data_IF_004149358084
#
_entry.id   IF_004149358084
#
_cell.length_a   1.000
_cell.length_b   1.000
_cell.length_c   1.000
_cell.angle_alpha   90.00
_cell.angle_beta   90.00
_cell.angle_gamma   90.00
#
_symmetry.space_group_name_H-M   'P 1'
#
loop_
_entity.id
_entity.type
_entity.pdbx_description
1 polymer ?
#
# COMPACT_ATOMS: atom_id res chain seq x y z
N UNK A 1 20.19 -1.57 9.61
CA UNK A 1 19.61 -1.31 8.63
C UNK A 1 18.53 -2.10 8.07
N UNK A 2 17.31 -1.29 7.85
CA UNK A 2 16.13 -2.10 7.58
C UNK A 2 15.83 -1.83 5.89
N UNK A 3 15.31 -2.90 5.14
CA UNK A 3 14.52 -2.53 3.73
C UNK A 3 13.10 -2.70 3.84
N UNK A 4 12.21 -1.91 3.08
CA UNK A 4 11.40 -2.32 3.20
C UNK A 4 11.04 -2.86 1.70
N UNK A 5 9.81 -3.35 1.05
CA UNK A 5 8.93 -3.87 0.50
C UNK A 5 7.57 -3.42 0.44
N UNK A 6 6.91 -2.06 -0.04
CA UNK A 6 5.58 -1.73 -0.10
C UNK A 6 5.15 -2.10 -1.06
N UNK A 7 4.64 -3.53 -0.99
CA UNK A 7 3.94 -3.95 -1.91
C UNK A 7 2.29 -3.54 -2.15
N UNK A 8 1.79 -2.95 -3.27
CA UNK A 8 0.22 -2.90 -3.38
C UNK A 8 -0.57 -4.06 -3.63
N UNK A 9 -1.26 -4.62 -2.83
CA UNK A 9 -1.95 -5.68 -3.37
C UNK A 9 -2.39 -5.57 -4.67
N UNK A 10 -2.86 -6.95 -5.57
CA UNK A 10 -2.77 -7.77 -6.84
C UNK A 10 -4.27 -6.77 -7.27
N UNK A 11 -4.84 -7.08 -8.84
CA UNK A 11 -5.75 -6.23 -9.22
C UNK A 11 -6.77 -7.18 -8.44
N UNK A 12 -8.13 -6.38 -7.85
CA UNK A 12 -9.57 -6.87 -7.62
C UNK A 12 -10.85 -6.38 -8.16
N UNK A 13 -11.69 -7.60 -7.63
CA UNK A 13 -12.26 -7.70 -8.92
C UNK A 13 -13.55 -6.24 -9.00
N UNK A 14 -13.41 -5.12 -8.53
CA UNK A 14 -14.28 -3.88 -8.35
C UNK A 14 -13.19 -2.94 -9.24
N UNK A 15 -12.22 -3.65 -9.44
CA UNK A 15 -11.10 -2.30 -10.60
C UNK A 15 -11.41 -1.22 -11.26
N UNK A 16 -11.70 0.16 -11.17
CA UNK A 16 -11.86 0.65 -12.40
C UNK A 16 -13.75 0.82 -12.08
N UNK A 17 -14.22 0.33 -11.49
CA UNK A 17 -15.71 0.66 -11.12
C UNK A 17 -16.48 1.61 -10.07
N UNK A 18 -15.79 1.09 -8.80
CA UNK A 18 -15.89 1.94 -7.35
C UNK A 18 -14.59 2.06 -6.87
N UNK A 19 -14.98 3.41 -6.29
CA UNK A 19 -13.86 3.21 -4.78
C UNK A 19 -13.84 2.32 -3.75
N UNK A 20 -13.45 1.36 -3.99
CA UNK A 20 -13.16 0.13 -2.56
C UNK A 20 -13.12 0.86 -2.00
N UNK A 21 -12.16 1.61 -1.22
CA UNK A 21 -11.93 1.75 -0.24
C UNK A 21 -11.65 0.75 1.15
N UNK A 22 -12.56 0.45 2.17
CA UNK A 22 -12.28 -0.91 3.33
C UNK A 22 -13.51 -1.64 3.46
N UNK A 23 -14.06 -1.32 1.57
CA UNK A 23 -15.31 -2.61 1.41
C UNK A 23 -15.02 -3.99 1.80
N UNK A 24 -15.34 -5.00 2.64
CA UNK A 24 -15.37 -5.85 2.97
C UNK A 24 -15.80 -6.85 1.94
N UNK A 25 -15.33 -8.19 1.42
CA UNK A 25 -15.60 -9.29 0.50
C UNK A 25 -14.83 -8.92 -0.71
N UNK A 26 -13.72 -7.57 -0.89
CA UNK A 26 -13.01 -7.41 -2.37
C UNK A 26 -12.10 -8.04 -2.28
N UNK A 27 -12.03 -9.06 -2.90
CA UNK A 27 -11.03 -10.40 -3.23
C UNK A 27 -9.97 -9.49 -4.51
N UNK A 28 -8.88 -10.47 -4.64
CA UNK A 28 -8.53 -10.47 -6.01
C UNK A 28 -8.78 -11.28 -7.41
N UNK A 29 -8.80 -10.49 -8.37
CA UNK A 29 -9.58 -11.13 -9.63
C UNK A 29 -8.37 -12.26 -9.87
N UNK A 30 -8.77 -12.94 -11.15
CA UNK A 30 -7.50 -14.16 -11.65
C UNK A 30 -6.71 -13.57 -11.93
N UNK A 31 -6.48 -12.18 -13.00
CA UNK A 31 -5.13 -11.84 -12.85
C UNK A 31 -4.23 -11.09 -12.13
N UNK A 32 -5.09 -10.37 -10.75
CA UNK A 32 -4.36 -10.21 -9.43
C UNK A 32 -3.35 -11.36 -8.99
N UNK A 33 -4.25 -12.55 -9.01
CA UNK A 33 -3.73 -13.85 -8.44
C UNK A 33 -2.09 -14.13 -9.48
N UNK A 34 -2.12 -13.84 -11.06
CA UNK A 34 -1.41 -14.01 -11.91
C UNK A 34 0.04 -13.45 -11.58
N UNK A 35 -0.21 -12.08 -11.18
CA UNK A 35 0.38 -10.76 -10.80
C UNK A 35 1.03 -10.92 -9.46
N UNK A 36 0.65 -11.43 -8.88
CA UNK A 36 1.32 -11.95 -7.19
C UNK A 36 1.86 -12.77 -7.34
N UNK A 37 1.51 -13.84 -7.96
CA UNK A 37 2.30 -14.78 -7.96
C UNK A 37 3.84 -14.64 -8.65
N UNK A 38 3.90 -13.75 -9.68
CA UNK A 38 5.09 -13.35 -10.69
C UNK A 38 5.86 -12.47 -9.57
N UNK A 39 5.23 -11.46 -8.34
CA UNK A 39 6.29 -11.25 -7.06
C UNK A 39 6.81 -11.76 -6.49
N UNK A 40 6.05 -13.16 -6.09
CA UNK A 40 6.45 -13.99 -5.01
C UNK A 40 7.37 -14.61 -5.70
N UNK A 41 7.48 -14.56 -6.97
CA UNK A 41 8.81 -15.48 -7.47
C UNK A 41 10.16 -14.66 -7.29
N UNK A 42 9.84 -13.34 -8.13
CA UNK A 42 10.92 -12.19 -7.50
C UNK A 42 11.31 -12.24 -6.18
N UNK A 43 10.32 -12.02 -5.06
CA UNK A 43 10.87 -12.21 -4.40
C UNK A 43 11.39 -13.33 -3.03
N UNK A 44 11.24 -14.59 -3.72
CA UNK A 44 11.97 -15.65 -3.12
C UNK A 44 13.65 -15.87 -3.41
N UNK A 45 14.12 -14.60 -4.22
CA UNK A 45 15.53 -14.45 -4.58
C UNK A 45 15.95 -13.94 -3.34
N UNK A 46 15.14 -13.27 -2.72
CA UNK A 46 15.87 -12.52 -1.16
C UNK A 46 15.64 -12.89 -0.22
N UNK A 47 15.91 -12.72 1.17
CA UNK A 47 16.35 -12.90 2.26
C UNK A 47 14.81 -12.55 2.42
N UNK A 48 13.65 -12.44 2.61
CA UNK A 48 12.83 -11.51 3.51
C UNK A 48 12.68 -11.99 5.01
N UNK A 49 12.82 -11.58 6.10
CA UNK A 49 12.56 -11.42 7.82
C UNK A 49 11.51 -11.49 8.06
N UNK A 50 10.50 -10.92 7.14
CA UNK A 50 9.08 -11.11 8.08
C UNK A 50 8.08 -10.46 6.83
N UNK A 51 6.66 -10.57 6.62
CA UNK A 51 6.05 -10.61 5.76
C UNK A 51 4.43 -10.10 7.30
N UNK A 52 4.32 -8.78 6.97
CA UNK A 52 2.99 -8.08 7.11
C UNK A 52 2.48 -7.92 5.94
N UNK A 53 0.61 -7.25 6.55
CA UNK A 53 -0.23 -7.02 5.45
C UNK A 53 -1.49 -6.51 6.33
N UNK A 54 -2.17 -5.73 5.63
CA UNK A 54 -3.33 -5.01 6.10
C UNK A 54 -4.44 -6.47 5.85
N UNK A 55 -5.62 -6.21 6.81
CA UNK A 55 -6.18 -7.62 7.09
C UNK A 55 -7.50 -7.22 6.06
N UNK A 56 -7.61 -6.57 5.03
CA UNK A 56 -8.50 -6.49 3.87
C UNK A 56 -8.31 -7.57 3.04
N UNK A 57 -9.27 -8.26 2.48
CA UNK A 57 -9.08 -9.53 1.69
C UNK A 57 -8.69 -9.53 0.63
N UNK A 58 -7.78 -8.19 -0.10
CA UNK A 58 -7.49 -7.64 -1.25
C UNK A 58 -6.09 -8.27 -1.26
N UNK A 59 -5.56 -7.18 0.05
CA UNK A 59 -4.14 -7.81 0.78
C UNK A 59 -3.87 -9.18 1.24
N UNK A 60 -4.95 -9.73 2.16
CA UNK A 60 -5.10 -10.73 2.65
C UNK A 60 -4.57 -11.84 1.66
N UNK A 61 -5.55 -12.12 0.58
CA UNK A 61 -5.18 -12.95 -0.54
C UNK A 61 -3.54 -12.50 -1.05
N UNK A 62 -3.23 -11.54 -1.64
CA UNK A 62 -1.97 -11.18 -2.19
C UNK A 62 -1.26 -11.89 -0.67
N UNK A 63 -1.15 -11.68 0.33
CA UNK A 63 -0.27 -11.92 1.10
C UNK A 63 -0.01 -13.04 1.32
N UNK A 64 -1.52 -14.21 1.39
CA UNK A 64 -1.44 -15.65 1.21
C UNK A 64 -0.41 -16.49 0.14
N UNK A 65 -0.68 -15.57 -0.86
CA UNK A 65 0.15 -16.17 -2.54
C UNK A 65 1.56 -15.87 -1.54
N UNK A 66 1.90 -15.06 -1.15
CA UNK A 66 3.39 -14.66 -0.69
C UNK A 66 4.02 -15.49 0.10
N UNK A 67 3.10 -15.78 1.39
CA UNK A 67 3.40 -16.11 1.99
C UNK A 67 3.92 -18.15 2.19
N UNK A 68 3.13 -18.31 1.08
CA UNK A 68 2.98 -19.95 0.69
C UNK A 68 4.79 -19.94 -0.09
N UNK A 69 4.98 -19.02 -0.92
CA UNK A 69 6.12 -19.06 -1.39
C UNK A 69 7.16 -18.79 -1.14
N UNK A 70 7.40 -18.06 -0.08
CA UNK A 70 8.59 -17.07 0.88
C UNK A 70 8.80 -18.59 1.83
N UNK A 71 7.49 -19.47 2.23
CA UNK A 71 7.34 -20.23 3.92
C UNK A 71 7.67 -18.77 4.89
N UNK A 72 6.49 -18.22 4.99
CA UNK A 72 6.43 -16.92 6.09
C UNK A 72 5.45 -16.92 6.69
N UNK A 73 5.00 -16.47 7.89
CA UNK A 73 3.90 -16.31 8.69
C UNK A 73 3.42 -14.64 8.19
N UNK A 74 2.20 -14.44 8.35
CA UNK A 74 1.95 -13.19 7.99
C UNK A 74 1.53 -12.81 9.17
N UNK A 75 1.96 -11.34 9.56
CA UNK A 75 1.67 -10.52 10.75
C UNK A 75 0.56 -9.61 10.06
N UNK A 76 -1.04 -9.52 10.73
CA UNK A 76 -1.86 -8.37 9.98
C UNK A 76 -1.74 -7.64 11.03
N UNK A 77 -1.40 -5.93 10.04
CA UNK A 77 -1.48 -4.89 10.76
C UNK A 77 -2.37 -3.78 10.40
N UNK A 78 -3.14 -3.27 11.21
CA UNK A 78 -4.43 -2.82 11.02
C UNK A 78 -3.86 -1.12 10.44
N UNK A 79 -2.92 -0.81 10.59
CA UNK A 79 -2.03 0.54 10.88
C UNK A 79 -2.01 0.87 9.32
N UNK A 80 -1.60 -0.74 8.48
CA UNK A 80 -1.35 -0.28 7.15
C UNK A 80 -2.90 -0.99 6.40
N UNK A 81 -3.85 -0.53 6.98
CA UNK A 81 -5.09 -0.23 6.26
C UNK A 81 -5.38 0.22 5.24
N UNK A 82 -6.46 0.45 3.99
CA UNK A 82 -6.43 1.52 3.16
C UNK A 82 -7.29 2.96 3.75
N UNK A 83 -7.41 3.76 3.14
CA UNK A 83 -7.82 5.32 3.73
C UNK A 83 -9.20 4.61 3.88
N UNK A 84 -9.38 5.15 5.10
CA UNK A 84 -10.91 5.22 5.05
C UNK A 84 -11.74 6.11 4.23
N UNK A 85 -12.22 6.71 3.37
CA UNK A 85 -13.02 7.15 2.33
C UNK A 85 -14.41 7.54 3.05
N UNK A 86 -14.44 7.09 3.90
CA UNK A 86 -15.84 7.26 4.79
C UNK A 86 -17.40 7.11 4.18
N UNK A 87 -17.91 8.19 3.44
CA UNK A 87 -19.30 8.29 2.63
C UNK A 87 -18.63 8.21 1.15
N UNK A 88 -17.61 8.08 0.93
CA UNK A 88 -17.17 7.98 -0.67
C UNK A 88 -16.67 5.98 -0.46
N UNK A 89 -16.91 5.19 0.07
CA UNK A 89 -16.76 3.93 0.24
C UNK A 89 -17.56 3.69 -0.46
N UNK A 90 -17.43 3.04 -2.11
CA UNK A 90 -18.22 2.04 -2.46
C UNK A 90 -18.68 2.96 -3.64
N UNK A 91 -19.03 4.26 -3.86
CA UNK A 91 -19.47 5.40 -4.71
C UNK A 91 -18.63 5.16 -6.36
N UNK A 92 -19.31 5.31 -7.53
CA UNK A 92 -18.56 4.98 -8.80
C UNK A 92 -17.20 6.27 -8.52
N UNK A 93 -16.53 6.25 -9.52
CA UNK A 93 -15.54 7.68 -9.17
C UNK A 93 -16.21 8.64 -9.76
N UNK A 94 -17.14 8.64 -10.70
CA UNK A 94 -18.34 9.74 -11.29
C UNK A 94 -18.75 10.61 -9.97
N UNK A 95 -19.51 9.98 -9.54
CA UNK A 95 -20.39 9.79 -8.13
C UNK A 95 -19.35 10.92 -7.54
N UNK A 96 -18.05 10.21 -7.15
CA UNK A 96 -17.00 10.84 -6.47
C UNK A 96 -16.69 12.14 -6.75
N UNK A 97 -16.21 12.05 -8.17
CA UNK A 97 -16.19 13.27 -8.77
C UNK A 97 -17.37 14.38 -8.67
N UNK A 98 -18.13 14.05 -8.81
CA UNK A 98 -19.31 15.35 -8.48
C UNK A 98 -19.57 15.79 -7.32
N UNK A 99 -18.89 15.03 -6.50
CA UNK A 99 -19.14 15.45 -5.18
C UNK A 99 -18.12 17.04 -4.64
N UNK A 100 -18.54 17.91 -4.63
CA UNK A 100 -18.24 19.44 -4.11
C UNK A 100 -16.71 19.15 -3.63
N UNK A 101 -16.68 18.60 -2.21
CA UNK A 101 -15.40 18.05 -1.39
C UNK A 101 -14.51 17.94 -2.16
N UNK A 102 -14.63 16.73 -3.22
CA UNK A 102 -13.63 16.15 -3.83
C UNK A 102 -12.91 17.09 -4.51
N UNK A 103 -13.24 17.92 -5.09
CA UNK A 103 -12.07 18.83 -5.54
C UNK A 103 -11.15 19.27 -4.56
N UNK A 104 -11.47 19.91 -3.47
CA UNK A 104 -10.81 20.20 -2.12
C UNK A 104 -9.65 18.81 -1.54
N UNK A 105 -10.23 17.79 -1.85
CA UNK A 105 -9.49 17.10 -1.04
C UNK A 105 -8.18 15.97 -2.65
N UNK A 106 -9.00 16.41 -4.08
CA UNK A 106 -7.65 15.97 -4.77
C UNK A 106 -6.83 17.16 -4.96
N UNK A 107 -6.79 18.25 -4.47
CA UNK A 107 -5.93 19.19 -4.71
C UNK A 107 -5.18 19.58 -3.07
N UNK A 108 -5.57 19.40 -2.62
CA UNK A 108 -5.27 19.82 -1.19
C UNK A 108 -5.23 18.92 0.01
N UNK A 109 -4.52 17.75 -0.06
CA UNK A 109 -4.29 16.24 0.58
C UNK A 109 -3.87 16.64 1.87
N UNK A 110 -3.00 17.45 2.03
CA UNK A 110 -2.67 18.19 3.06
C UNK A 110 -3.23 18.50 4.56
N UNK A 111 -4.24 19.44 4.20
CA UNK A 111 -5.23 19.80 5.17
C UNK A 111 -7.10 19.21 4.66
N UNK A 112 -7.29 18.23 3.78
CA UNK A 112 -8.60 18.11 3.29
C UNK A 112 -8.64 16.52 4.13
N UNK A 113 -10.28 16.51 4.42
CA UNK A 113 -10.51 14.88 5.27
C UNK A 113 -11.83 14.00 4.07
N UNK A 114 -11.73 12.86 4.22
CA UNK A 114 -12.52 12.18 3.14
C UNK A 114 -14.07 12.30 4.56
N UNK A 115 -14.85 12.76 3.55
CA UNK A 115 -16.17 13.01 4.73
C UNK A 115 -16.49 11.37 5.00
N UNK A 116 -16.31 11.84 6.36
CA UNK A 116 -16.69 11.05 7.53
C UNK A 116 -15.82 9.68 7.12
N UNK A 117 -14.35 9.84 7.32
CA UNK A 117 -13.49 9.33 7.17
C UNK A 117 -12.36 9.55 7.40
N UNK A 118 -10.87 9.65 7.22
CA UNK A 118 -9.58 9.90 7.19
C UNK A 118 -8.91 10.84 6.29
N UNK A 119 -8.55 12.01 6.81
CA UNK A 119 -7.33 12.83 6.38
C UNK A 119 -6.08 11.76 5.92
N UNK A 120 -5.38 12.79 5.00
CA UNK A 120 -3.79 11.95 4.31
C UNK A 120 -2.92 12.14 5.52
N UNK A 121 -3.10 13.05 6.25
CA UNK A 121 -2.31 13.21 7.19
C UNK A 121 -2.20 11.72 8.23
N UNK A 122 -3.25 11.59 8.60
CA UNK A 122 -3.73 10.13 9.78
C UNK A 122 -3.40 9.12 9.25
N UNK A 123 -3.90 9.14 7.62
CA UNK A 123 -3.01 7.85 7.17
C UNK A 123 -1.28 7.79 7.00
N UNK A 124 -0.44 9.12 6.92
CA UNK A 124 0.18 8.78 6.45
C UNK A 124 1.24 8.64 7.92
N UNK A 125 0.81 9.33 9.36
CA UNK A 125 1.52 8.87 10.68
C UNK A 125 0.97 7.79 11.27
N UNK A 126 0.04 6.94 10.64
CA UNK A 126 0.05 5.54 11.11
C UNK A 126 1.05 4.99 9.80
N UNK A 127 1.39 4.55 9.19
CA UNK A 127 2.01 3.93 8.31
C UNK A 127 3.05 4.24 8.80
N UNK A 128 3.58 5.59 9.02
CA UNK A 128 5.27 5.61 8.84
C UNK A 128 5.49 5.02 10.48
N UNK A 129 4.13 5.47 11.50
CA UNK A 129 4.75 4.65 12.98
C UNK A 129 4.99 3.26 12.39
N UNK A 130 4.08 2.97 11.42
CA UNK A 130 4.38 1.00 11.92
C UNK A 130 5.42 0.68 11.25
N UNK A 131 6.32 1.57 9.92
CA UNK A 131 7.34 1.29 9.39
C UNK A 131 8.78 1.37 10.95
N UNK A 132 8.71 2.28 11.85
CA UNK A 132 9.45 2.24 12.34
C UNK A 132 9.46 1.98 13.90
N UNK A 133 8.16 0.66 13.61
CA UNK A 133 7.73 0.13 14.90
C UNK A 133 8.53 -1.46 13.59
N UNK A 134 7.90 -2.00 13.05
CA UNK A 134 8.73 -3.03 12.23
C UNK A 134 9.88 -2.99 12.10
N UNK A 135 11.08 -1.70 11.84
CA UNK A 135 12.05 -1.41 12.10
C UNK A 135 12.82 -2.14 13.03
N UNK A 136 12.01 -1.45 14.40
CA UNK A 136 12.93 -2.15 15.67
C UNK A 136 12.54 -3.95 16.14
N UNK A 137 11.73 -3.96 15.63
CA UNK A 137 11.39 -5.57 15.36
C UNK A 137 12.14 -6.73 14.54
N UNK A 138 12.86 -6.20 13.55
CA UNK A 138 13.16 -6.73 12.41
C UNK A 138 14.64 -5.82 12.07
N UNK A 139 15.12 -5.43 12.89
CA UNK A 139 16.91 -4.61 12.44
C UNK A 139 17.55 -5.60 11.65
N UNK A 140 18.30 -5.07 10.32
CA UNK A 140 18.84 -5.74 10.01
C UNK A 140 18.64 -6.30 9.14
N UNK A 141 17.44 -6.65 8.69
CA UNK A 141 16.03 -7.64 8.09
C UNK A 141 15.50 -6.62 6.58
N UNK A 142 15.32 -8.00 5.51
CA UNK A 142 13.71 -6.97 4.71
C UNK A 142 12.87 -7.46 5.06
N UNK A 143 11.83 -6.94 5.21
CA UNK A 143 10.54 -6.78 5.55
C UNK A 143 8.95 -6.40 4.03
N UNK A 144 8.67 -7.77 3.94
CA UNK A 144 7.47 -6.93 2.70
C UNK A 144 5.98 -6.33 3.78
N UNK A 145 5.79 -5.46 3.47
CA UNK A 145 4.17 -5.14 3.91
C UNK A 145 3.54 -4.86 2.63
N UNK A 146 2.61 -5.31 2.93
CA UNK A 146 1.04 -5.37 1.74
C UNK A 146 0.38 -4.55 2.19
N UNK A 147 0.31 -3.50 1.02
CA UNK A 147 -0.77 -2.39 1.17
C UNK A 147 -1.77 -2.02 0.36
N UNK A 148 -1.89 -0.77 0.57
CA UNK A 148 -3.00 -0.11 -0.62
C UNK A 148 -1.97 1.03 -1.17
N UNK A 149 -2.58 1.80 -2.12
CA UNK A 149 -1.54 2.91 -2.91
C UNK A 149 -1.57 4.60 -2.20
N UNK A 150 -3.11 4.21 -1.51
CA UNK A 150 -2.81 5.50 -0.56
C UNK A 150 -1.61 5.50 0.53
N UNK A 151 -1.91 4.51 1.21
CA UNK A 151 -0.88 4.19 2.60
C UNK A 151 0.29 4.40 1.90
N UNK A 152 1.09 3.80 0.88
CA UNK A 152 2.07 3.40 0.07
C UNK A 152 2.65 4.87 -0.16
N UNK A 153 2.01 5.32 -0.79
CA UNK A 153 1.65 6.51 -1.39
C UNK A 153 2.47 7.89 -0.10
N UNK A 154 1.49 7.83 0.75
CA UNK A 154 1.61 8.82 2.06
C UNK A 154 3.23 8.00 2.94
N UNK A 155 3.58 7.16 2.67
CA UNK A 155 5.04 6.81 3.30
C UNK A 155 5.98 7.35 2.24
N UNK A 156 6.02 6.95 0.42
CA UNK A 156 6.99 7.10 0.33
C UNK A 156 6.97 9.00 -0.31
N UNK A 157 5.79 9.53 0.28
CA UNK A 157 5.91 11.00 0.66
C UNK A 157 6.61 11.49 1.25
N UNK A 158 6.66 11.29 2.68
CA UNK A 158 7.09 10.88 3.47
C UNK A 158 8.73 10.83 3.71
N UNK A 159 8.78 9.64 3.01
CA UNK A 159 10.31 9.73 2.73
C UNK A 159 11.38 10.57 2.02
N UNK A 160 10.49 10.77 0.97
CA UNK A 160 11.11 11.77 -0.02
C UNK A 160 10.94 13.34 0.98
N UNK A 161 10.40 13.51 1.74
CA UNK A 161 10.21 14.96 2.44
C UNK A 161 9.37 15.89 1.60
N UNK A 162 8.54 15.48 0.69
CA UNK A 162 6.74 15.80 -0.08
C UNK A 162 6.18 16.28 0.51
N UNK A 163 5.82 17.27 0.16
CA UNK A 163 4.15 17.68 0.89
C UNK A 163 2.93 16.58 0.58
N UNK A 164 2.12 16.39 1.33
CA UNK A 164 0.74 15.25 0.40
C UNK A 164 0.17 15.86 -0.15
N UNK A 165 -0.07 17.17 -0.69
CA UNK A 165 -0.28 18.11 -1.78
C UNK A 165 -0.12 17.39 -3.26
N UNK A 166 1.25 16.35 -2.96
CA UNK A 166 2.07 16.21 -4.18
C UNK A 166 2.10 14.51 -4.33
N UNK A 167 0.77 13.92 -3.80
CA UNK A 167 0.45 12.94 -3.98
C UNK A 167 0.39 12.29 -5.41
N UNK A 168 -0.39 13.07 -6.56
CA UNK A 168 -0.69 12.63 -7.72
C UNK A 168 0.76 12.38 -8.41
N UNK A 169 1.90 13.06 -7.82
CA UNK A 169 3.19 12.84 -8.68
C UNK A 169 3.75 11.60 -8.30
N UNK A 170 3.61 11.25 -7.62
CA UNK A 170 3.81 9.78 -7.63
C UNK A 170 2.70 8.19 -7.89
N UNK A 171 3.14 7.54 -8.89
CA UNK A 171 2.71 6.45 -9.25
C UNK A 171 2.74 5.40 -8.51
N UNK A 172 2.14 4.56 -7.64
CA UNK A 172 1.66 3.25 -7.13
C UNK A 172 0.70 2.19 -7.80
N UNK A 173 1.19 1.59 -8.54
CA UNK A 173 0.18 0.75 -9.64
C UNK A 173 0.18 -0.44 -8.42
N UNK A 174 -0.83 -1.29 -9.06
CA UNK A 174 -1.57 -3.06 -8.61
C UNK A 174 -0.53 -3.77 -8.85
N UNK A 175 0.32 -4.57 -7.92
CA UNK A 175 0.85 -5.81 -7.84
C UNK A 175 2.31 -5.03 -7.88
N UNK A 176 2.39 -3.41 -7.86
CA UNK A 176 3.94 -3.02 -8.04
C UNK A 176 4.64 -3.01 -6.44
N UNK A 177 5.69 -2.94 -6.13
CA UNK A 177 6.99 -2.55 -4.83
C UNK A 177 7.36 -0.95 -5.16
N UNK A 178 7.31 -0.53 -3.83
CA UNK A 178 8.16 0.27 -3.86
C UNK A 178 9.14 0.07 -2.45
N UNK A 179 10.84 0.42 -2.71
CA UNK A 179 11.52 -0.18 -1.70
C UNK A 179 11.86 1.30 -1.36
N UNK A 180 11.88 1.14 0.06
CA UNK A 180 12.96 2.29 1.26
C UNK A 180 13.56 1.80 2.10
N UNK A 181 14.54 2.07 2.61
CA UNK A 181 15.32 1.67 3.45
C UNK A 181 15.50 2.61 4.59
N UNK A 182 15.39 2.13 5.89
CA UNK A 182 16.02 2.84 6.90
C UNK A 182 16.78 2.63 7.71
N UNK A 183 17.61 3.91 8.25
CA UNK A 183 18.21 3.22 8.91
C UNK A 183 18.95 4.37 9.94
N UNK A 184 20.14 4.49 10.93
CA UNK A 184 20.21 5.42 12.17
C UNK A 184 20.65 6.71 10.99
N UNK A 185 21.06 6.97 9.98
CA UNK A 185 21.09 8.03 9.16
C UNK A 185 19.89 8.42 8.07
N UNK A 186 19.21 8.13 8.33
CA UNK A 186 17.62 8.79 8.02
C UNK A 186 16.92 7.41 7.54
N UNK A 187 15.74 8.01 5.89
CA UNK A 187 15.74 6.96 5.46
C UNK A 187 15.74 7.40 3.72
N UNK A 188 16.29 6.54 3.03
CA UNK A 188 15.91 6.31 1.58
C UNK A 188 14.92 5.42 0.70
N UNK A 189 14.42 6.12 -0.35
CA UNK A 189 13.99 5.47 -0.94
C UNK A 189 14.82 5.14 -2.16
N UNK A 190 14.81 3.40 -2.03
CA UNK A 190 15.73 3.18 -3.45
C UNK A 190 15.09 2.72 -4.77
N UNK A 191 13.59 2.24 -4.78
CA UNK A 191 12.93 2.12 -6.22
C UNK A 191 10.83 2.47 -5.83
N UNK A 192 10.48 3.21 -6.88
CA UNK A 192 9.45 3.42 -6.71
C UNK A 192 8.49 2.80 -7.97
N UNK A 193 7.03 1.67 -7.56
CA UNK A 193 6.38 1.45 -8.45
C UNK A 193 6.99 0.31 -9.59
N UNK A 194 7.89 -0.24 -9.17
CA UNK A 194 8.92 -1.45 -9.78
C UNK A 194 7.42 -2.26 -10.11
N UNK A 195 7.20 -3.46 -11.27
CA UNK A 195 6.10 -3.78 -11.57
C UNK A 195 7.18 -5.48 -12.39
N UNK A 196 6.63 -6.62 -11.31
CA UNK A 196 7.36 -8.06 -11.94
C UNK A 196 6.98 -7.83 -13.59
N UNK A 197 8.03 -8.51 -14.23
CA UNK A 197 7.49 -8.55 -15.77
C UNK A 197 6.63 -9.80 -15.86
N UNK A 198 5.53 -9.82 -16.16
CA UNK A 198 4.83 -11.11 -16.77
C UNK A 198 5.18 -12.15 -17.65
N UNK A 199 5.55 -13.43 -17.27
CA UNK A 199 6.15 -13.95 -18.56
C UNK A 199 4.88 -13.93 -19.87
N UNK A 200 5.75 -13.73 -21.11
CA UNK A 200 4.48 -13.56 -22.05
C UNK A 200 3.56 -15.19 -22.41
#
# INVERSE_FOLDING_TARGET
MTVFHLLRHGEHVLRGRVLAGRTPGVGLSARGRVEIAAVAERLAEEPIAALCSSPLQRTRETAEILAERLDLPIEYREDVLELDFGEWTGLTFDAVRADERCQLWSNCRSIATAPGGESMRQVQERAVKALFELRQAHRDGTVVVVSHGDVIRAALLFALGMPLDFYSRIEVGLASISTIQIDNSGIRVLAVNERPRLAA
#
